data_IF_466175878460
#
_entry.id   IF_466175878460
#
_cell.length_a   1.000
_cell.length_b   1.000
_cell.length_c   1.000
_cell.angle_alpha   90.00
_cell.angle_beta   90.00
_cell.angle_gamma   90.00
#
_symmetry.space_group_name_H-M   'P 1'
#
loop_
_entity.id
_entity.type
_entity.pdbx_description
1 polymer ?
#
# COMPACT_ATOMS: atom_id res chain seq x y z
N UNK A 1 17.85 3.25 24.69
CA UNK A 1 17.96 1.86 24.03
C UNK A 1 18.43 0.83 25.05
N UNK A 2 17.97 -0.33 25.67
CA UNK A 2 18.36 -1.16 26.85
C UNK A 2 19.40 -2.35 25.66
N UNK A 3 20.56 -2.59 26.54
CA UNK A 3 21.71 -3.22 25.88
C UNK A 3 21.08 -4.39 25.19
N UNK A 4 21.45 -4.92 23.81
CA UNK A 4 21.14 -6.14 22.71
C UNK A 4 21.18 -7.24 24.04
N UNK A 5 21.60 -7.34 24.91
CA UNK A 5 22.28 -8.44 26.04
C UNK A 5 21.04 -8.34 26.90
N UNK A 6 20.23 -7.72 27.38
CA UNK A 6 19.15 -7.31 27.97
C UNK A 6 17.82 -7.77 27.41
N UNK A 7 17.94 -7.52 26.13
CA UNK A 7 16.39 -7.56 25.62
C UNK A 7 17.11 -9.01 24.70
N UNK A 8 17.20 -9.66 24.57
CA UNK A 8 18.01 -11.27 24.78
C UNK A 8 17.00 -12.00 25.82
N UNK A 9 18.01 -11.67 27.11
CA UNK A 9 17.39 -12.12 28.04
C UNK A 9 15.64 -12.17 28.88
N UNK A 10 15.42 -10.97 28.27
CA UNK A 10 13.85 -10.28 28.57
C UNK A 10 13.76 -11.65 27.74
N UNK A 11 13.25 -11.57 26.38
CA UNK A 11 12.76 -12.59 25.27
C UNK A 11 12.76 -13.88 25.56
N UNK A 12 14.37 -14.61 25.71
CA UNK A 12 14.06 -15.97 26.19
C UNK A 12 13.11 -16.17 27.20
N UNK A 13 13.09 -15.48 28.08
CA UNK A 13 12.43 -15.97 29.76
C UNK A 13 11.12 -15.48 29.50
N UNK A 14 10.69 -15.00 28.46
CA UNK A 14 9.26 -14.53 28.53
C UNK A 14 8.86 -15.70 27.40
N UNK A 15 9.89 -16.42 26.52
CA UNK A 15 8.85 -17.58 25.44
C UNK A 15 9.68 -18.73 26.19
N UNK A 16 10.23 -18.66 27.13
CA UNK A 16 10.63 -20.53 28.12
C UNK A 16 9.99 -20.92 27.55
N UNK A 17 8.75 -21.23 27.75
CA UNK A 17 7.63 -22.39 27.35
C UNK A 17 7.45 -22.46 26.50
N UNK A 18 7.70 -21.86 25.13
CA UNK A 18 6.99 -22.21 24.24
C UNK A 18 8.12 -23.07 22.93
N UNK A 19 7.82 -24.11 22.43
CA UNK A 19 9.07 -24.63 21.35
C UNK A 19 9.23 -24.12 20.53
N UNK A 20 10.85 -23.85 20.27
CA UNK A 20 11.52 -22.66 18.61
C UNK A 20 11.36 -23.65 17.36
N UNK A 21 10.95 -22.44 16.70
CA UNK A 21 11.29 -21.49 16.54
C UNK A 21 10.44 -20.63 16.72
N UNK A 22 10.77 -19.58 17.31
CA UNK A 22 9.07 -18.41 17.70
C UNK A 22 9.58 -17.03 17.00
N UNK A 23 8.62 -16.72 16.35
CA UNK A 23 9.18 -15.14 16.46
C UNK A 23 7.86 -14.25 17.24
N UNK A 24 8.42 -13.28 17.51
CA UNK A 24 7.90 -12.46 18.57
C UNK A 24 8.12 -10.81 17.96
N UNK A 25 6.91 -9.95 18.54
CA UNK A 25 7.50 -8.49 18.28
C UNK A 25 7.12 -7.91 19.49
N UNK A 26 8.48 -7.07 19.86
CA UNK A 26 8.52 -6.54 20.99
C UNK A 26 7.71 -5.62 20.48
N UNK A 27 6.31 -5.30 22.02
CA UNK A 27 5.22 -4.02 21.84
C UNK A 27 6.00 -2.77 22.18
N UNK A 28 6.70 -2.47 23.00
CA UNK A 28 7.58 -1.68 23.66
C UNK A 28 8.37 -1.10 22.38
N UNK A 29 8.85 -1.87 21.48
CA UNK A 29 9.82 -1.40 20.30
C UNK A 29 8.90 -0.91 19.19
N UNK A 30 8.35 -2.09 19.20
CA UNK A 30 6.83 -1.32 17.82
C UNK A 30 6.44 -0.26 18.04
N UNK A 31 5.64 0.40 19.25
CA UNK A 31 5.40 1.16 19.77
C UNK A 31 6.08 2.80 19.84
N UNK A 32 7.25 2.75 20.12
CA UNK A 32 8.71 3.36 20.11
C UNK A 32 8.85 3.72 18.20
N UNK A 33 9.15 2.92 17.61
CA UNK A 33 9.52 3.21 16.18
C UNK A 33 7.84 3.47 15.36
N UNK A 34 6.80 3.27 15.92
CA UNK A 34 5.85 4.25 15.25
C UNK A 34 5.62 5.52 16.16
N UNK A 35 5.98 5.70 17.42
CA UNK A 35 6.37 7.27 17.76
C UNK A 35 7.43 8.24 16.59
N UNK A 36 8.59 7.45 16.71
CA UNK A 36 9.28 7.74 15.95
C UNK A 36 9.11 8.04 14.49
N UNK A 37 8.13 7.54 13.93
CA UNK A 37 7.85 7.59 12.56
C UNK A 37 6.55 8.66 12.15
N UNK A 38 6.21 9.00 13.39
CA UNK A 38 4.56 9.87 13.41
C UNK A 38 5.64 11.13 13.69
N UNK A 39 6.62 11.70 14.47
CA UNK A 39 7.04 12.23 14.41
C UNK A 39 8.14 13.19 13.34
N UNK A 40 8.36 11.99 12.42
CA UNK A 40 9.71 12.26 11.08
C UNK A 40 8.40 12.82 10.15
N UNK A 41 7.10 12.32 10.13
CA UNK A 41 5.94 12.92 8.97
C UNK A 41 6.08 14.29 9.41
N UNK A 42 5.99 14.90 10.44
CA UNK A 42 5.64 16.01 10.97
C UNK A 42 4.24 16.37 10.18
N UNK A 43 3.26 15.40 11.03
CA UNK A 43 2.28 15.89 10.36
C UNK A 43 1.31 15.28 8.81
N UNK A 44 2.44 14.75 8.27
CA UNK A 44 2.17 13.76 7.03
C UNK A 44 1.34 12.91 7.89
N UNK A 45 -0.10 12.04 7.13
CA UNK A 45 -0.65 10.72 7.75
C UNK A 45 0.31 9.86 6.61
N UNK A 46 0.73 8.62 8.34
CA UNK A 46 1.28 7.47 7.17
C UNK A 46 0.53 6.61 7.28
N UNK A 47 0.51 5.67 5.52
CA UNK A 47 0.13 4.68 5.80
C UNK A 47 0.63 3.49 5.82
N UNK A 48 0.41 2.52 6.57
CA UNK A 48 1.44 1.29 6.83
C UNK A 48 1.82 0.52 5.37
N UNK A 49 2.67 -0.31 5.41
CA UNK A 49 2.99 -1.24 4.55
C UNK A 49 2.67 -2.37 5.12
N UNK A 50 1.38 -3.34 4.45
CA UNK A 50 0.98 -4.32 5.07
C UNK A 50 2.43 -5.92 4.69
N UNK A 51 3.15 -5.99 3.91
CA UNK A 51 3.93 -6.91 3.39
C UNK A 51 5.25 -6.71 4.60
N UNK A 52 5.51 -6.19 5.69
CA UNK A 52 6.24 -6.41 6.49
C UNK A 52 5.70 -6.61 7.96
N UNK A 53 4.56 -6.74 7.84
CA UNK A 53 3.96 -6.40 9.26
C UNK A 53 2.81 -7.96 9.17
N UNK A 54 2.17 -8.09 8.04
CA UNK A 54 1.34 -9.04 7.52
C UNK A 54 0.35 -9.44 9.05
N UNK A 55 0.46 -8.92 10.13
CA UNK A 55 -0.18 -9.33 11.14
C UNK A 55 -1.49 -8.37 11.30
N UNK A 56 -2.91 -8.47 11.87
CA UNK A 56 -3.63 -8.00 11.75
C UNK A 56 -3.89 -7.18 12.97
N UNK A 57 -3.56 -7.63 13.85
CA UNK A 57 -3.37 -7.25 15.59
C UNK A 57 -2.30 -5.80 15.82
N UNK A 58 -1.58 -6.21 15.24
CA UNK A 58 -0.92 -4.97 14.76
C UNK A 58 -0.56 -3.95 14.05
N UNK A 59 -1.38 -4.61 12.75
CA UNK A 59 -2.05 -2.93 12.28
C UNK A 59 -3.07 -2.25 12.82
N UNK A 60 -4.15 -3.44 13.81
CA UNK A 60 -5.06 -2.76 14.39
C UNK A 60 -4.31 -1.93 15.10
N UNK A 61 -3.39 -1.80 15.94
CA UNK A 61 -2.75 -1.34 17.26
C UNK A 61 -2.02 -0.03 16.40
N UNK A 62 -1.36 -0.33 15.44
CA UNK A 62 -0.80 1.27 15.00
C UNK A 62 -1.99 1.88 13.97
N UNK A 63 -2.36 1.72 13.63
CA UNK A 63 -3.99 2.71 13.22
C UNK A 63 -4.79 3.02 14.43
N UNK A 64 -4.92 2.76 15.42
CA UNK A 64 -5.70 3.28 16.57
C UNK A 64 -4.52 4.54 17.23
N UNK A 65 -3.02 4.70 16.23
CA UNK A 65 -2.29 5.76 16.86
C UNK A 65 -2.70 6.55 15.95
N UNK A 66 -2.47 8.12 16.63
CA UNK A 66 -2.71 9.55 15.93
C UNK A 66 -1.83 9.58 14.94
N UNK A 67 -1.67 9.82 13.66
CA UNK A 67 -0.76 10.10 12.60
C UNK A 67 -0.81 8.87 11.90
N UNK A 68 -1.00 7.69 12.09
CA UNK A 68 -1.54 6.27 11.28
C UNK A 68 -2.71 6.73 10.28
N UNK A 69 -2.97 6.11 9.53
CA UNK A 69 -4.10 6.50 8.34
C UNK A 69 -3.82 5.68 7.01
N UNK A 70 -4.82 4.39 6.96
CA UNK A 70 -5.10 3.16 6.10
C UNK A 70 -3.62 2.43 6.24
N UNK A 71 -3.82 1.54 4.90
CA UNK A 71 -2.93 0.43 5.14
C UNK A 71 -2.18 0.63 3.57
N UNK A 72 -1.08 0.51 2.93
CA UNK A 72 -0.68 -0.10 1.92
C UNK A 72 -1.06 -1.82 1.55
N UNK A 73 -1.67 -1.63 0.78
CA UNK A 73 -0.98 -3.71 0.58
C UNK A 73 -0.58 -3.63 -0.78
N UNK A 74 -0.07 -5.29 -0.67
CA UNK A 74 0.60 -5.83 -2.28
C UNK A 74 -0.05 -6.44 -2.90
N UNK A 75 -1.31 -7.33 -2.53
CA UNK A 75 -2.12 -8.00 -3.65
C UNK A 75 -3.22 -7.43 -3.40
N UNK A 76 -4.21 -7.34 -4.59
CA UNK A 76 -5.78 -7.12 -4.72
C UNK A 76 -6.69 -8.14 -3.96
N UNK A 77 -5.90 -9.31 -3.60
CA UNK A 77 -6.75 -10.33 -2.46
C UNK A 77 -6.56 -10.00 -1.11
N UNK A 78 -5.38 -9.82 -1.34
CA UNK A 78 -4.65 -9.06 0.63
C UNK A 78 -5.84 -7.57 0.88
N UNK A 79 -5.74 -6.53 -0.38
CA UNK A 79 -6.72 -5.64 -0.07
C UNK A 79 -8.09 -6.07 0.20
N UNK A 80 -8.53 -6.73 -0.41
CA UNK A 80 -9.92 -7.44 -0.30
C UNK A 80 -10.03 -8.04 1.16
N UNK A 81 -9.23 -9.15 1.49
CA UNK A 81 -9.21 -9.49 3.03
C UNK A 81 -9.24 -8.48 3.89
N UNK A 82 -8.28 -7.59 3.74
CA UNK A 82 -8.33 -6.22 4.72
C UNK A 82 -9.38 -5.78 5.24
N UNK A 83 -10.22 -5.28 3.75
CA UNK A 83 -11.44 -4.88 3.91
C UNK A 83 -12.66 -5.56 4.63
N UNK A 84 -12.87 -6.58 3.92
CA UNK A 84 -13.58 -7.81 4.93
C UNK A 84 -13.28 -7.84 6.52
N UNK A 85 -11.93 -7.55 6.84
CA UNK A 85 -11.75 -7.46 8.02
C UNK A 85 -11.70 -6.13 9.20
N UNK A 86 -12.43 -5.44 8.40
CA UNK A 86 -13.10 -4.21 8.84
C UNK A 86 -12.10 -2.81 8.48
N UNK A 87 -11.34 -2.80 7.67
CA UNK A 87 -10.42 -1.46 7.24
C UNK A 87 -10.92 -1.13 6.52
N UNK A 88 -10.84 0.24 6.35
CA UNK A 88 -11.89 1.23 5.37
C UNK A 88 -10.80 2.17 4.83
N UNK A 89 -9.80 2.11 4.67
CA UNK A 89 -8.32 2.50 3.66
C UNK A 89 -7.58 2.01 3.27
N UNK A 90 -7.51 1.62 2.07
CA UNK A 90 -6.24 0.61 1.76
C UNK A 90 -6.19 1.10 0.19
N UNK A 91 -4.71 1.32 0.32
CA UNK A 91 -4.09 1.22 -1.02
C UNK A 91 -3.67 0.12 -1.63
N UNK A 92 -3.84 -0.71 -2.72
CA UNK A 92 -3.02 -1.38 -3.26
C UNK A 92 -1.68 -0.90 -3.89
N UNK A 93 -0.48 -1.58 -3.92
CA UNK A 93 0.83 -0.72 -4.03
C UNK A 93 1.32 -1.13 -5.55
N UNK A 94 0.63 -1.94 -6.46
CA UNK A 94 0.57 -2.53 -7.42
C UNK A 94 -0.52 -2.34 -8.56
N UNK A 95 -0.47 -2.53 -9.85
CA UNK A 95 -1.49 -2.90 -10.39
C UNK A 95 -2.00 -4.49 -10.70
N UNK A 96 -3.03 -4.45 -10.26
CA UNK A 96 -3.18 -6.16 -10.31
C UNK A 96 -4.03 -6.96 -11.63
N UNK A 97 -3.67 -7.88 -12.26
CA UNK A 97 -4.11 -8.64 -12.81
C UNK A 97 -5.53 -9.56 -12.40
N UNK A 98 -5.54 -9.55 -11.30
CA UNK A 98 -7.01 -10.49 -10.29
C UNK A 98 -8.24 -10.27 -11.18
N UNK A 99 -8.54 -11.12 -12.24
CA UNK A 99 -9.92 -10.88 -12.99
C UNK A 99 -10.68 -10.93 -11.34
N UNK A 100 -11.42 -11.91 -10.86
CA UNK A 100 -11.97 -12.28 -9.66
C UNK A 100 -11.84 -11.18 -8.46
N UNK A 101 -11.12 -10.66 -8.30
CA UNK A 101 -10.64 -9.71 -7.08
C UNK A 101 -11.53 -8.25 -7.59
N UNK A 102 -11.39 -8.13 -9.01
CA UNK A 102 -11.88 -6.80 -9.60
C UNK A 102 -13.73 -7.09 -9.75
N UNK A 103 -13.83 -8.56 -10.20
CA UNK A 103 -15.29 -8.34 -9.89
C UNK A 103 -16.01 -8.33 -8.89
N UNK A 104 -15.15 -8.80 -7.59
CA UNK A 104 -15.60 -8.87 -6.39
C UNK A 104 -15.83 -7.37 -6.29
N UNK A 105 -15.02 -6.61 -6.06
CA UNK A 105 -14.30 -5.27 -5.83
C UNK A 105 -15.24 -4.36 -6.68
N UNK A 106 -15.98 -4.82 -8.10
CA UNK A 106 -17.07 -3.71 -8.59
C UNK A 106 -18.18 -4.00 -8.33
N UNK A 107 -18.63 -5.28 -7.78
CA UNK A 107 -19.82 -5.77 -6.92
C UNK A 107 -20.42 -5.09 -5.80
N UNK A 108 -19.26 -5.03 -4.66
CA UNK A 108 -19.40 -4.56 -3.27
C UNK A 108 -19.39 -3.23 -3.07
N UNK A 109 -20.44 -2.44 -2.56
CA UNK A 109 -20.03 -0.54 -2.78
C UNK A 109 -18.92 -0.99 -1.07
N UNK A 110 -18.98 -1.69 -0.52
CA UNK A 110 -18.09 -1.36 1.11
C UNK A 110 -16.56 -1.75 0.72
N UNK A 111 -16.58 -2.58 -0.50
CA UNK A 111 -15.36 -2.96 -1.00
C UNK A 111 -14.55 -1.89 -1.98
N UNK A 112 -15.76 -1.36 -2.79
CA UNK A 112 -14.85 -0.48 -3.60
C UNK A 112 -14.62 0.70 -2.73
N UNK A 113 -15.70 1.27 -1.96
CA UNK A 113 -15.05 2.66 -1.03
C UNK A 113 -13.84 2.32 -0.42
N UNK A 114 -13.69 1.64 0.36
CA UNK A 114 -12.08 1.19 1.13
C UNK A 114 -11.23 0.96 0.33
N UNK A 115 -11.14 0.21 -0.80
CA UNK A 115 -9.67 -0.12 -1.55
C UNK A 115 -10.04 0.42 -3.11
N UNK A 116 -8.60 1.75 -2.94
CA UNK A 116 -8.24 1.80 -4.31
C UNK A 116 -6.86 1.09 -4.76
N UNK A 117 -7.11 0.90 -6.20
CA UNK A 117 -6.23 0.37 -6.93
C UNK A 117 -5.41 1.12 -8.16
N UNK A 118 -4.22 0.57 -7.83
CA UNK A 118 -3.21 1.46 -8.59
C UNK A 118 -3.10 1.36 -10.11
N UNK A 119 -3.09 2.83 -10.55
CA UNK A 119 -3.34 2.42 -12.70
C UNK A 119 -2.03 3.59 -12.90
N UNK A 120 -1.55 3.15 -13.78
CA UNK A 120 -0.16 3.82 -14.61
C UNK A 120 -0.46 3.79 -16.28
N UNK A 121 -1.63 2.50 -17.17
CA UNK A 121 -1.60 2.60 -18.33
C UNK A 121 -3.21 2.32 -18.49
N UNK A 122 -3.79 3.46 -19.33
CA UNK A 122 -5.16 2.87 -19.81
C UNK A 122 -5.94 1.87 -20.34
N UNK A 123 -4.71 0.53 -20.91
CA UNK A 123 -5.07 -0.65 -20.70
C UNK A 123 -5.51 -1.83 -19.21
N UNK A 124 -5.03 -0.89 -17.92
CA UNK A 124 -5.33 -1.62 -17.00
C UNK A 124 -6.72 -1.18 -16.35
N UNK A 125 -7.41 -0.18 -16.95
CA UNK A 125 -8.78 0.14 -17.39
C UNK A 125 -9.59 -0.34 -17.93
N UNK A 126 -9.06 -0.53 -19.05
CA UNK A 126 -10.00 -1.59 -19.65
C UNK A 126 -10.10 -3.18 -19.42
N UNK A 127 -8.89 -3.75 -18.60
CA UNK A 127 -8.72 -4.78 -18.17
C UNK A 127 -9.68 -4.86 -16.84
N UNK A 128 -9.64 -4.21 -15.98
CA UNK A 128 -10.80 -4.02 -14.73
C UNK A 128 -12.31 -3.74 -15.52
N UNK A 129 -12.40 -3.30 -16.04
CA UNK A 129 -14.03 -3.04 -16.91
C UNK A 129 -14.21 -4.61 -17.32
N UNK A 130 -13.49 -5.20 -18.20
CA UNK A 130 -14.09 -6.50 -18.68
C UNK A 130 -13.81 -7.42 -17.33
N UNK A 131 -13.23 -7.40 -16.54
CA UNK A 131 -13.89 -7.91 -15.22
C UNK A 131 -14.42 -7.75 -14.01
N UNK A 132 -15.36 -6.38 -14.30
CA UNK A 132 -16.42 -6.31 -13.51
C UNK A 132 -17.24 -7.70 -13.12
N UNK A 133 -17.93 -8.23 -14.24
CA UNK A 133 -18.71 -9.35 -14.16
C UNK A 133 -20.07 -9.20 -14.12
N UNK A 134 -20.51 -7.58 -14.36
CA UNK A 134 -21.65 -7.03 -13.75
C UNK A 134 -21.83 -6.03 -12.43
N UNK A 135 -21.07 -6.01 -12.26
CA UNK A 135 -20.80 -5.04 -11.41
C UNK A 135 -20.64 -3.55 -11.57
N UNK A 136 -21.35 -2.48 -10.92
CA UNK A 136 -21.75 -1.24 -10.95
C UNK A 136 -20.98 -0.24 -9.87
N UNK A 137 -20.07 -0.56 -9.13
CA UNK A 137 -19.38 0.23 -8.09
C UNK A 137 -18.84 1.10 -8.55
N UNK A 138 -18.12 2.61 -8.15
CA UNK A 138 -17.45 3.20 -8.83
C UNK A 138 -15.75 2.73 -8.14
N UNK A 139 -14.90 2.51 -8.68
CA UNK A 139 -13.54 1.76 -8.47
C UNK A 139 -12.33 3.16 -8.45
N UNK A 140 -11.76 3.25 -6.96
CA UNK A 140 -11.33 4.52 -6.94
C UNK A 140 -9.62 3.88 -7.48
N UNK A 141 -9.20 4.95 -8.27
CA UNK A 141 -8.04 4.71 -9.21
C UNK A 141 -6.99 5.66 -8.34
N UNK A 142 -5.67 5.00 -7.53
CA UNK A 142 -4.82 6.24 -7.65
C UNK A 142 -3.63 5.70 -8.74
N UNK A 143 -2.96 7.05 -9.42
CA UNK A 143 -1.97 6.78 -10.53
C UNK A 143 -0.47 7.13 -10.02
N UNK A 144 0.23 5.93 -10.59
CA UNK A 144 1.91 5.71 -10.51
C UNK A 144 2.64 6.49 -11.30
N UNK A 145 3.42 7.59 -10.55
CA UNK A 145 4.54 8.46 -10.97
C UNK A 145 5.79 7.47 -10.87
N UNK A 146 6.59 7.43 -12.12
CA UNK A 146 7.88 7.53 -12.19
C UNK A 146 8.95 8.44 -11.49
N UNK A 147 9.53 8.28 -10.43
CA UNK A 147 10.83 8.66 -9.84
C UNK A 147 11.75 8.81 -9.95
N UNK A 148 12.11 7.71 -10.94
CA UNK A 148 13.73 7.68 -11.18
C UNK A 148 14.42 8.37 -11.92
N UNK A 149 15.79 8.44 -11.26
CA UNK A 149 16.40 9.64 -11.67
C UNK A 149 16.91 9.08 -13.20
N UNK A 150 17.01 9.38 -14.30
CA UNK A 150 17.09 9.73 -15.91
C UNK A 150 18.52 10.06 -16.11
N UNK A 151 19.75 10.13 -16.43
CA UNK A 151 20.86 10.66 -16.99
C UNK A 151 20.79 10.24 -17.65
N UNK A 152 22.12 11.55 -18.63
CA UNK A 152 22.74 11.02 -20.25
C UNK A 152 21.31 11.09 -21.40
N UNK A 153 19.94 11.52 -21.71
CA UNK A 153 19.05 11.07 -22.04
C UNK A 153 18.67 9.93 -21.50
N UNK A 154 18.64 9.45 -20.70
CA UNK A 154 17.74 8.52 -20.28
C UNK A 154 18.63 7.22 -20.80
N UNK A 155 19.59 7.27 -20.98
CA UNK A 155 20.83 5.94 -20.94
C UNK A 155 21.02 5.45 -19.67
N UNK A 156 21.15 6.13 -18.51
CA UNK A 156 21.32 5.83 -16.93
C UNK A 156 19.94 6.10 -16.28
N UNK A 157 19.41 4.80 -15.55
CA UNK A 157 18.45 5.25 -14.83
C UNK A 157 18.81 4.69 -13.59
N UNK A 158 18.60 5.39 -12.46
CA UNK A 158 18.76 5.23 -10.86
C UNK A 158 17.32 5.05 -10.57
N UNK A 159 16.79 4.16 -10.01
CA UNK A 159 15.50 3.41 -9.29
C UNK A 159 14.84 2.81 -9.98
N UNK A 160 13.60 2.52 -9.38
CA UNK A 160 13.10 1.14 -9.95
C UNK A 160 11.93 1.38 -10.74
N UNK A 161 11.85 0.38 -11.84
CA UNK A 161 10.77 0.72 -13.25
C UNK A 161 9.24 0.53 -13.07
N UNK A 162 8.89 1.38 -12.42
CA UNK A 162 7.29 0.70 -11.38
C UNK A 162 6.22 1.49 -12.68
N UNK A 163 6.50 2.67 -13.06
CA UNK A 163 5.57 3.36 -14.36
C UNK A 163 6.13 3.88 -15.63
N UNK A 164 5.42 3.76 -16.23
CA UNK A 164 5.92 4.18 -17.53
C UNK A 164 5.42 5.99 -17.54
N UNK A 165 4.27 6.67 -16.83
CA UNK A 165 4.19 7.65 -16.55
C UNK A 165 5.65 8.56 -15.46
N UNK A 166 5.94 9.33 -16.37
CA UNK A 166 7.09 10.01 -15.90
C UNK A 166 7.01 11.97 -15.93
N UNK A 167 6.45 12.15 -16.65
CA UNK A 167 6.03 13.69 -16.73
C UNK A 167 4.44 13.97 -16.22
N UNK A 168 4.62 15.35 -16.03
CA UNK A 168 3.66 16.08 -15.30
C UNK A 168 2.42 15.55 -16.73
N UNK A 169 3.05 15.83 -17.76
CA UNK A 169 1.88 15.75 -18.67
C UNK A 169 1.32 13.95 -19.15
N UNK A 170 2.14 13.51 -19.24
CA UNK A 170 1.98 12.23 -19.30
C UNK A 170 0.79 11.89 -17.99
N UNK A 171 0.91 11.87 -16.53
CA UNK A 171 -0.06 11.77 -15.54
C UNK A 171 -1.36 12.16 -15.84
N UNK A 172 -1.30 13.52 -16.06
CA UNK A 172 -2.64 14.65 -16.75
C UNK A 172 -3.46 13.76 -17.56
N UNK A 173 -2.87 13.18 -18.58
CA UNK A 173 -3.13 12.56 -19.58
C UNK A 173 -3.67 10.96 -18.94
N UNK A 174 -3.27 10.63 -18.36
CA UNK A 174 -3.60 9.63 -17.61
C UNK A 174 -5.40 9.58 -16.81
N UNK A 175 -5.04 10.98 -16.12
CA UNK A 175 -5.83 11.55 -15.27
C UNK A 175 -6.72 11.75 -15.90
N UNK A 176 -7.15 12.25 -17.38
CA UNK A 176 -7.77 12.73 -18.16
C UNK A 176 -8.40 11.08 -18.84
N UNK A 177 -7.98 9.84 -19.03
CA UNK A 177 -8.33 8.77 -20.01
C UNK A 177 -9.56 8.12 -18.44
N UNK A 178 -8.84 8.38 -17.69
CA UNK A 178 -9.55 7.66 -16.38
C UNK A 178 -10.84 8.34 -15.93
N UNK A 179 -11.18 10.18 -16.47
CA UNK A 179 -12.20 11.03 -16.05
C UNK A 179 -12.97 10.57 -17.60
N UNK A 180 -12.91 10.15 -18.58
CA UNK A 180 -13.39 9.76 -19.53
C UNK A 180 -13.92 8.66 -19.52
N UNK A 181 -13.83 7.98 -18.35
CA UNK A 181 -14.40 6.53 -18.63
C UNK A 181 -15.37 6.09 -17.41
N UNK A 182 -16.63 6.07 -17.41
CA UNK A 182 -17.46 6.10 -16.27
C UNK A 182 -16.69 4.35 -15.39
N UNK A 183 -17.29 4.39 -14.03
CA UNK A 183 -17.00 3.77 -13.08
C UNK A 183 -15.51 4.01 -12.29
N UNK A 184 -15.28 4.57 -12.78
CA UNK A 184 -13.83 4.97 -11.86
C UNK A 184 -13.72 6.16 -11.14
N UNK A 185 -12.67 6.26 -10.72
CA UNK A 185 -12.97 7.59 -9.96
C UNK A 185 -11.12 8.13 -9.68
N UNK A 186 -10.37 8.59 -9.91
CA UNK A 186 -9.26 9.47 -9.48
C UNK A 186 -9.18 9.97 -8.16
N UNK A 187 -8.31 9.66 -7.21
CA UNK A 187 -8.17 9.91 -6.23
C UNK A 187 -7.09 10.44 -5.56
N UNK A 188 -6.25 9.97 -6.18
CA UNK A 188 -4.75 10.41 -5.70
C UNK A 188 -3.79 10.18 -6.81
N UNK A 189 -2.36 10.40 -6.30
CA UNK A 189 -0.80 9.99 -7.63
C UNK A 189 -0.23 9.37 -6.11
N UNK A 190 0.45 8.17 -6.48
CA UNK A 190 1.53 7.73 -5.72
C UNK A 190 2.84 8.17 -6.47
N UNK A 191 3.61 8.09 -5.70
CA UNK A 191 5.28 8.13 -6.05
C UNK A 191 6.12 7.69 -5.17
N UNK A 192 7.25 6.53 -6.06
CA UNK A 192 8.02 5.64 -4.79
C UNK A 192 9.52 6.10 -5.34
N UNK A 193 10.07 6.54 -4.50
CA UNK A 193 11.43 6.62 -4.35
C UNK A 193 12.10 5.98 -3.92
N UNK A 194 12.16 4.25 -4.76
CA UNK A 194 13.11 3.49 -4.19
C UNK A 194 14.35 3.04 -3.67
N UNK A 195 15.08 4.31 -5.17
CA UNK A 195 16.56 4.49 -5.11
C UNK A 195 17.14 4.62 -3.68
N UNK A 196 16.15 5.68 -3.03
CA UNK A 196 16.61 6.68 -2.01
C UNK A 196 16.08 5.72 -0.66
N UNK A 197 15.22 4.65 -0.30
CA UNK A 197 14.62 3.68 0.36
C UNK A 197 16.10 2.82 1.00
N UNK A 198 17.15 3.06 0.09
CA UNK A 198 18.38 1.75 0.70
C UNK A 198 18.33 0.30 0.58
N UNK A 199 17.84 0.25 -1.39
CA UNK A 199 18.52 -1.26 -1.69
C UNK A 199 19.41 -0.96 -2.67
#
# INVERSE_FOLDING_TARGET
MTAPAADRARYDRATAHLDAPVAIVDLDAFDANADDLVRRAAGKPIRVASKSVRCRALLERVLAKDGFAGIMSFTLAESLWLARSGFDDILLAYPSADRAGYAELAADPKLAAAVTVMVDDPAQLAFIDGARAGGTEVIRVCLELDTSLKLLGGRVRVGARRSPLHSPAQVAEMARAVARRPGFQVVGIMAYEGHIAGV
#
